data_IF_130925696396
#
_entry.id   IF_130925696396
#
_cell.length_a   1.000
_cell.length_b   1.000
_cell.length_c   1.000
_cell.angle_alpha   90.00
_cell.angle_beta   90.00
_cell.angle_gamma   90.00
#
_symmetry.space_group_name_H-M   'P 1'
#
loop_
_entity.id
_entity.type
_entity.pdbx_description
1 polymer ?
#
# COMPACT_ATOMS: atom_id res chain seq x y z
N UNK A 1 5.16 -16.64 -0.99
CA UNK A 1 3.67 -16.42 -0.21
C UNK A 1 2.85 -17.59 -0.66
N UNK A 2 2.32 -17.98 0.87
CA UNK A 2 1.74 -18.90 0.67
C UNK A 2 0.56 -18.90 0.03
N UNK A 3 -0.55 -19.90 -0.87
CA UNK A 3 -1.80 -19.71 -1.41
C UNK A 3 -2.84 -18.96 -0.97
N UNK A 4 -3.36 -19.46 0.48
CA UNK A 4 -4.35 -19.02 1.53
C UNK A 4 -3.81 -17.89 1.69
N UNK A 5 -2.60 -17.40 2.03
CA UNK A 5 -2.53 -15.74 2.57
C UNK A 5 -2.84 -14.71 1.28
N UNK A 6 -2.20 -15.07 -0.07
CA UNK A 6 -2.46 -14.49 -0.96
C UNK A 6 -3.90 -14.15 -1.42
N UNK A 7 -4.93 -15.60 -1.47
CA UNK A 7 -6.35 -15.29 -1.27
C UNK A 7 -6.62 -14.58 -0.11
N UNK A 8 -6.27 -14.26 1.17
CA UNK A 8 -7.04 -13.38 1.93
C UNK A 8 -6.72 -12.24 1.94
N UNK A 9 -5.53 -11.29 1.32
CA UNK A 9 -5.02 -10.49 1.38
C UNK A 9 -5.70 -9.91 -0.04
N UNK A 10 -5.87 -10.37 -1.36
CA UNK A 10 -6.63 -10.25 -2.18
C UNK A 10 -8.25 -9.67 -1.89
N UNK A 11 -8.82 -10.77 -1.14
CA UNK A 11 -10.11 -10.48 -0.68
C UNK A 11 -10.15 -9.06 0.53
N UNK A 12 -8.86 -9.04 0.89
CA UNK A 12 -9.12 -7.88 1.83
C UNK A 12 -8.27 -6.70 1.20
N UNK A 13 -7.73 -6.57 0.83
CA UNK A 13 -7.41 -5.54 -0.25
C UNK A 13 -9.06 -4.80 -1.25
N UNK A 14 -9.43 -5.76 -2.04
CA UNK A 14 -10.70 -5.64 -2.41
C UNK A 14 -11.89 -5.02 -1.11
N UNK A 15 -12.02 -5.37 -0.54
CA UNK A 15 -13.13 -5.13 1.11
C UNK A 15 -12.35 -3.39 0.89
N UNK A 16 -11.46 -3.47 1.46
CA UNK A 16 -10.71 -1.91 1.59
C UNK A 16 -10.89 -0.78 0.53
N UNK A 17 -10.78 -1.56 -0.65
CA UNK A 17 -11.31 -0.37 -1.55
C UNK A 17 -12.38 0.03 -2.00
N UNK A 18 -13.75 -1.28 -1.66
CA UNK A 18 -14.73 -1.35 -1.27
C UNK A 18 -15.21 0.39 -0.48
N UNK A 19 -14.56 0.18 0.52
CA UNK A 19 -15.07 1.05 1.69
C UNK A 19 -14.36 2.29 1.43
N UNK A 20 -13.49 2.42 1.06
CA UNK A 20 -12.62 3.77 1.10
C UNK A 20 -13.79 4.18 -0.89
N UNK A 21 -13.59 3.33 -1.35
CA UNK A 21 -15.13 4.32 -2.32
C UNK A 21 -16.00 4.71 -2.02
N UNK A 22 -16.69 4.37 -1.07
CA UNK A 22 -17.90 4.54 -0.17
C UNK A 22 -17.56 5.37 0.73
N UNK A 23 -16.98 5.75 1.53
CA UNK A 23 -16.22 6.90 2.03
C UNK A 23 -15.87 8.21 1.79
N UNK A 24 -15.42 7.98 0.82
CA UNK A 24 -15.14 8.86 -0.23
C UNK A 24 -12.99 9.22 0.47
N UNK A 25 -12.67 7.93 1.00
CA UNK A 25 -11.51 8.21 1.38
C UNK A 25 -10.58 7.52 0.82
N UNK A 26 -9.04 8.28 0.96
CA UNK A 26 -8.25 7.49 -0.15
C UNK A 26 -6.50 7.10 0.75
N UNK A 27 -6.74 7.46 2.07
CA UNK A 27 -5.55 7.36 3.12
C UNK A 27 -6.13 6.03 3.97
N UNK A 28 -4.81 5.18 3.49
CA UNK A 28 -5.16 3.92 4.54
C UNK A 28 -3.83 3.77 5.42
N UNK A 29 -3.84 3.74 6.70
CA UNK A 29 -3.20 3.00 7.78
C UNK A 29 -3.57 1.61 7.96
N UNK A 30 -2.22 0.47 7.72
CA UNK A 30 -2.15 -0.38 7.64
C UNK A 30 -1.25 -0.81 9.35
N UNK A 31 -1.59 -1.21 10.39
CA UNK A 31 -1.20 -1.25 11.13
C UNK A 31 -0.74 -2.83 11.58
N UNK A 32 0.44 -3.58 12.07
CA UNK A 32 1.21 -5.01 12.28
C UNK A 32 1.41 -5.21 10.47
N UNK A 33 1.82 -4.24 9.70
CA UNK A 33 1.67 -5.01 8.28
C UNK A 33 2.92 -5.71 7.94
N UNK A 34 3.73 -6.26 8.72
CA UNK A 34 4.73 -7.45 8.42
C UNK A 34 5.67 -7.26 7.54
N UNK A 35 5.52 -7.50 6.76
CA UNK A 35 6.40 -6.96 5.28
C UNK A 35 5.85 -6.34 4.09
N UNK A 36 4.43 -5.64 4.63
CA UNK A 36 3.75 -4.91 3.65
C UNK A 36 3.16 -5.24 2.81
N UNK A 37 2.91 -6.81 2.61
CA UNK A 37 2.10 -7.59 1.62
C UNK A 37 0.48 -6.73 1.14
N UNK A 38 -0.19 -6.56 2.15
CA UNK A 38 -1.34 -5.99 1.84
C UNK A 38 -0.84 -4.37 1.25
N UNK A 39 -0.42 -3.50 2.34
CA UNK A 39 -0.07 -2.24 1.73
C UNK A 39 0.04 -1.69 0.48
N UNK A 40 1.27 -2.83 0.29
CA UNK A 40 1.95 -3.33 -1.38
C UNK A 40 0.29 -2.94 -1.94
N UNK A 41 -0.20 -4.32 -2.19
CA UNK A 41 -1.35 -4.33 -3.10
C UNK A 41 -2.29 -2.98 -2.85
N UNK A 42 -2.58 -2.10 -1.57
CA UNK A 42 -3.70 -1.28 -1.36
C UNK A 42 -2.70 -0.06 -2.46
N UNK A 43 -1.70 0.09 -2.34
CA UNK A 43 -0.85 1.16 -3.28
C UNK A 43 -0.49 1.36 -4.56
N UNK A 44 -0.46 0.26 -4.78
CA UNK A 44 -0.41 -0.54 -6.09
C UNK A 44 -1.00 -0.64 -7.27
N UNK A 45 -2.15 -1.55 -6.88
CA UNK A 45 -3.30 -2.25 -7.54
C UNK A 45 -4.22 -1.02 -7.45
N UNK A 46 -4.72 -0.60 -5.94
CA UNK A 46 -5.32 -0.14 -5.77
C UNK A 46 -6.00 1.68 -5.74
N UNK A 47 -4.35 1.96 -5.84
CA UNK A 47 -3.82 3.59 -6.08
C UNK A 47 -4.41 4.42 -4.96
N UNK A 48 -4.25 3.70 -3.43
CA UNK A 48 -4.96 4.20 -2.17
C UNK A 48 -3.10 4.64 -1.44
N UNK A 49 -3.55 5.94 -1.24
CA UNK A 49 -2.49 6.21 -0.44
C UNK A 49 -2.07 5.75 0.85
N UNK A 50 -1.02 4.80 0.99
CA UNK A 50 -1.13 3.37 2.00
C UNK A 50 0.47 4.14 2.99
N UNK A 51 -0.23 3.74 4.14
CA UNK A 51 1.08 3.85 4.94
C UNK A 51 0.75 2.90 5.95
N UNK A 52 2.37 2.00 6.27
CA UNK A 52 1.98 0.64 6.74
C UNK A 52 3.12 1.14 8.02
N UNK A 53 2.55 0.15 8.79
CA UNK A 53 3.39 0.20 10.75
C UNK A 53 3.87 -1.16 10.94
N UNK A 54 4.96 -1.33 11.58
CA UNK A 54 5.05 -2.69 12.02
C UNK A 54 6.31 -2.27 13.16
N UNK A 55 5.96 -3.21 14.76
CA UNK A 55 7.12 -2.89 15.54
C UNK A 55 8.67 -3.75 15.29
N UNK A 56 8.63 -4.42 14.31
CA UNK A 56 9.88 -5.24 13.72
C UNK A 56 10.35 -4.86 13.27
N UNK A 57 12.07 -4.21 13.47
CA UNK A 57 12.83 -3.69 12.71
C UNK A 57 12.81 -4.13 10.99
N UNK A 58 13.41 -5.22 11.44
CA UNK A 58 13.61 -6.24 10.40
C UNK A 58 12.36 -5.81 8.83
N UNK A 59 11.40 -5.77 9.29
CA UNK A 59 10.00 -6.06 8.89
C UNK A 59 9.78 -4.72 7.30
N UNK A 60 10.25 -3.21 8.32
CA UNK A 60 10.03 -2.37 7.08
C UNK A 60 11.42 -2.52 6.07
N UNK A 61 12.58 -3.11 6.55
CA UNK A 61 13.35 -3.10 5.45
C UNK A 61 13.01 -4.16 4.41
N UNK A 62 13.08 -5.25 4.73
CA UNK A 62 12.55 -6.16 3.84
C UNK A 62 11.23 -5.74 3.00
N UNK A 63 10.28 -4.86 3.11
CA UNK A 63 8.74 -4.25 2.64
C UNK A 63 9.33 -3.26 1.67
N UNK A 64 10.51 -2.56 2.03
CA UNK A 64 10.94 -1.52 0.80
C UNK A 64 11.79 -2.32 -0.46
N UNK A 65 12.39 -3.22 0.07
CA UNK A 65 13.03 -4.49 -0.99
C UNK A 65 12.44 -4.99 -1.55
N UNK A 66 11.10 -5.37 -0.97
CA UNK A 66 9.77 -5.58 -2.02
C UNK A 66 9.63 -4.47 -3.11
N UNK A 67 9.35 -3.76 -2.49
CA UNK A 67 8.71 -2.73 -3.23
C UNK A 67 9.63 -2.18 -4.39
N UNK A 68 11.08 -2.12 -4.39
CA UNK A 68 12.19 -1.45 -4.98
C UNK A 68 12.12 -2.62 -6.17
N UNK A 69 11.82 -3.97 -5.26
CA UNK A 69 12.02 -4.97 -6.53
C UNK A 69 10.88 -4.90 -7.75
N UNK A 70 9.53 -4.61 -6.85
CA UNK A 70 8.29 -4.20 -8.00
C UNK A 70 8.09 -3.45 -8.45
N UNK A 71 8.78 -2.30 -7.94
CA UNK A 71 9.18 -1.05 -9.06
C UNK A 71 10.28 -0.90 -10.41
N UNK A 72 10.99 -2.22 -9.70
CA UNK A 72 11.75 -2.55 -11.17
C UNK A 72 10.82 -3.31 -12.31
N UNK A 73 10.41 -3.87 -11.39
CA UNK A 73 9.36 -4.75 -12.54
C UNK A 73 8.58 -4.47 -13.64
N UNK A 74 7.90 -3.13 -12.91
CA UNK A 74 6.27 -2.26 -13.32
C UNK A 74 6.95 -1.57 -14.38
N UNK A 75 8.37 -0.75 -13.96
CA UNK A 75 9.19 0.06 -14.71
C UNK A 75 9.36 -0.77 -16.48
N UNK A 76 9.60 -2.48 -16.59
CA UNK A 76 10.24 -2.89 -17.48
C UNK A 76 8.92 -2.99 -17.96
N UNK A 77 7.84 -3.36 -17.74
CA UNK A 77 6.39 -3.50 -18.50
C UNK A 77 6.29 -2.59 -19.11
N UNK A 78 6.16 -1.64 -18.20
CA UNK A 78 5.73 -0.42 -19.04
C UNK A 78 6.40 0.43 -20.21
N UNK A 79 8.16 -0.35 -19.73
CA UNK A 79 8.90 0.09 -21.39
C UNK A 79 8.43 -1.18 -22.64
N UNK A 80 8.25 -2.42 -22.01
CA UNK A 80 8.36 -2.82 -23.04
C UNK A 80 6.83 -2.97 -23.83
N UNK A 81 5.85 -2.45 -23.17
CA UNK A 81 4.53 -1.87 -23.80
C UNK A 81 4.39 -0.63 -24.58
N UNK A 82 5.25 0.33 -24.34
CA UNK A 82 5.77 1.24 -24.80
C UNK A 82 6.37 1.06 -26.24
N UNK A 83 7.27 -0.15 -26.36
CA UNK A 83 8.07 -0.49 -27.30
C UNK A 83 6.70 -1.03 -28.55
N UNK A 84 6.25 -1.81 -28.00
CA UNK A 84 5.24 -2.76 -28.95
C UNK A 84 4.33 -2.07 -29.24
N UNK A 85 4.05 -1.08 -28.67
CA UNK A 85 2.90 0.05 -29.40
C UNK A 85 3.37 0.63 -30.49
N UNK A 86 4.41 1.06 -30.63
CA UNK A 86 5.20 1.86 -31.51
C UNK A 86 4.62 1.29 -33.10
N UNK A 87 4.29 -0.04 -33.46
CA UNK A 87 4.02 -0.20 -34.56
C UNK A 87 2.67 -0.77 -34.79
N UNK A 88 1.89 0.18 -33.93
CA UNK A 88 0.63 0.31 -35.19
C UNK A 88 -0.71 1.18 -34.41
N UNK A 89 -1.14 2.10 -34.37
CA UNK A 89 -2.36 2.72 -34.26
C UNK A 89 -2.21 3.54 -32.99
N UNK A 90 -2.80 5.02 -33.08
CA UNK A 90 -2.92 6.19 -32.33
C UNK A 90 -3.79 5.30 -31.22
N UNK A 91 -3.74 4.49 -30.26
CA UNK A 91 -4.75 5.15 -28.62
C UNK A 91 -4.01 5.74 -27.79
N UNK A 92 -3.99 6.99 -27.45
CA UNK A 92 -3.85 7.60 -26.77
C UNK A 92 -3.70 6.46 -25.31
N UNK A 93 -2.57 6.45 -24.99
CA UNK A 93 -2.13 5.37 -23.95
C UNK A 93 -1.40 6.47 -22.74
N UNK A 94 -2.38 6.86 -22.09
CA UNK A 94 -2.37 8.03 -20.77
C UNK A 94 -0.95 7.06 -20.66
N UNK A 95 0.31 8.21 -20.30
CA UNK A 95 1.62 7.98 -19.88
C UNK A 95 1.10 7.58 -18.37
N UNK A 96 0.74 6.57 -17.87
CA UNK A 96 0.43 5.93 -16.60
C UNK A 96 1.89 6.05 -15.39
N UNK A 97 1.78 7.06 -15.29
CA UNK A 97 2.63 7.93 -14.01
C UNK A 97 2.63 6.31 -12.94
N UNK A 98 3.79 5.52 -12.38
CA UNK A 98 3.98 4.66 -11.38
C UNK A 98 2.78 5.08 -10.04
N UNK A 99 2.31 4.21 -9.84
CA UNK A 99 1.45 4.43 -8.59
C UNK A 99 2.66 4.84 -7.53
N UNK A 100 2.37 5.62 -6.69
CA UNK A 100 3.00 5.95 -4.96
C UNK A 100 2.88 4.38 -4.62
N UNK A 101 4.41 4.08 -3.81
CA UNK A 101 4.41 2.97 -2.90
C UNK A 101 3.91 3.10 -1.10
N UNK A 102 3.71 2.19 -0.75
CA UNK A 102 3.78 2.63 0.14
C UNK A 102 4.51 3.12 1.26
N UNK A 103 4.48 3.81 2.14
CA UNK A 103 5.14 4.39 3.32
C UNK A 103 5.26 3.46 4.24
N UNK A 104 6.66 2.29 4.41
CA UNK A 104 7.07 2.15 5.57
C UNK A 104 7.42 2.34 6.76
N UNK A 105 7.00 2.61 8.35
CA UNK A 105 7.37 2.87 9.39
C UNK A 105 7.96 1.62 10.27
N UNK A 106 8.62 1.70 10.96
CA UNK A 106 9.05 1.01 12.40
C UNK A 106 8.79 1.15 13.27
N UNK A 107 7.51 1.37 13.86
CA UNK A 107 7.09 1.86 15.39
C UNK A 107 6.02 1.20 16.12
N UNK A 108 6.49 0.64 17.83
CA UNK A 108 5.37 -0.12 18.12
C UNK A 108 4.12 0.63 18.24
N UNK A 109 2.93 0.51 18.38
CA UNK A 109 1.92 1.42 18.51
C UNK A 109 1.39 0.75 19.65
N UNK A 110 1.65 1.80 20.83
CA UNK A 110 0.46 1.88 21.72
C UNK A 110 -0.36 2.60 21.71
N UNK A 111 -1.95 1.49 21.65
CA UNK A 111 -3.39 2.15 22.09
C UNK A 111 -4.01 3.03 22.75
N UNK A 112 -2.94 2.92 24.08
CA UNK A 112 -3.22 3.48 25.30
C UNK A 112 -2.84 4.84 24.79
N UNK A 113 -1.68 5.32 24.14
CA UNK A 113 -1.46 7.02 24.08
C UNK A 113 -1.56 6.88 22.49
N UNK A 114 -2.81 7.57 22.22
CA UNK A 114 -3.36 7.87 21.24
C UNK A 114 -3.16 9.03 20.42
N UNK A 115 -2.26 9.73 21.05
CA UNK A 115 -2.00 11.06 20.60
C UNK A 115 -0.44 11.00 20.02
N UNK A 116 0.21 10.55 20.65
CA UNK A 116 1.95 10.50 19.54
C UNK A 116 1.15 9.51 18.06
N UNK A 117 0.58 8.81 18.27
CA UNK A 117 0.14 7.74 16.92
C UNK A 117 -0.46 8.84 16.14
N UNK A 118 -1.00 9.62 16.55
CA UNK A 118 -2.14 10.79 15.45
C UNK A 118 -1.16 11.79 15.00
N UNK A 119 -0.03 12.41 15.98
CA UNK A 119 0.98 13.36 15.37
C UNK A 119 2.08 12.71 14.63
N UNK A 120 2.13 11.07 14.87
CA UNK A 120 3.31 10.30 13.70
C UNK A 120 2.09 10.22 12.37
N UNK A 121 1.26 10.23 12.18
CA UNK A 121 0.59 9.98 11.51
C UNK A 121 -0.37 11.30 10.30
N UNK A 122 0.07 12.11 11.33
CA UNK A 122 -0.44 13.62 10.59
C UNK A 122 0.77 13.96 10.13
N UNK A 123 1.69 13.63 9.86
CA UNK A 123 2.99 14.39 9.57
C UNK A 123 3.18 13.22 7.90
N UNK A 124 2.32 12.33 7.50
CA UNK A 124 2.48 11.72 6.41
C UNK A 124 0.69 12.22 5.60
N UNK A 125 -0.10 12.41 6.29
CA UNK A 125 -1.50 12.54 5.58
C UNK A 125 -1.61 14.15 5.46
N UNK A 126 -1.51 14.74 4.35
CA UNK A 126 -1.81 16.17 4.41
C UNK A 126 -3.33 16.57 4.34
N UNK A 127 -4.54 16.69 4.81
CA UNK A 127 -5.64 17.22 4.84
C UNK A 127 -6.74 16.44 6.19
N UNK A 128 -7.85 17.00 6.39
CA UNK A 128 -8.37 17.03 7.58
C UNK A 128 -9.35 16.42 7.43
N UNK A 129 -9.43 14.84 7.18
CA UNK A 129 -10.04 13.59 7.11
C UNK A 129 -9.57 12.57 7.26
N UNK A 130 -9.05 12.30 8.36
CA UNK A 130 -8.42 10.62 8.84
C UNK A 130 -9.48 10.32 9.22
N UNK A 131 -10.57 9.31 8.20
CA UNK A 131 -10.92 7.95 8.58
C UNK A 131 -9.95 7.01 8.45
N UNK A 132 -9.56 6.48 9.80
CA UNK A 132 -8.67 5.77 10.01
C UNK A 132 -9.35 4.11 9.91
N UNK A 133 -8.79 3.34 8.60
CA UNK A 133 -8.94 2.22 8.68
C UNK A 133 -8.20 1.47 9.53
N UNK A 134 -7.83 0.85 10.03
CA UNK A 134 -7.10 0.19 11.66
C UNK A 134 -7.68 -0.85 10.75
N UNK A 135 -6.26 -1.39 9.84
CA UNK A 135 -6.20 -3.30 9.97
C UNK A 135 -5.58 -4.32 10.85
N UNK A 136 -6.06 -4.45 12.30
CA UNK A 136 -4.95 -4.81 12.88
C UNK A 136 -5.21 -6.42 12.15
N UNK A 137 -3.96 -6.65 12.13
CA UNK A 137 -3.20 -8.13 11.30
C UNK A 137 -2.73 -8.75 12.50
N UNK A 138 -4.03 -9.19 13.21
CA UNK A 138 -3.40 -9.90 14.85
C UNK A 138 -4.19 -11.42 14.49
N UNK A 139 -3.69 -12.20 13.23
CA UNK A 139 -3.60 -13.24 13.01
C UNK A 139 -2.33 -13.89 13.04
N UNK A 140 -2.13 -14.70 14.81
CA UNK A 140 -1.46 -15.37 15.31
C UNK A 140 -1.91 -16.30 14.60
N UNK A 141 -1.01 -16.95 14.22
CA UNK A 141 -1.11 -18.33 13.61
C UNK A 141 0.33 -18.79 14.55
#
# INVERSE_FOLDING_TARGET
MKPKKQHEIARLGSLVKLVSERSNINQIVDVGSGVGHLSRLLAYAHELKTVSIDAKDNHGSSARSFDDQLEKQLQKQIKYDLESTSAGNNHQCNTSRLPSGPVHLTQYVDFNDQNTFVETLASYFTGMCVIKIFLVNHIRC
#
